data_IF_689973371612
#
_entry.id   IF_689973371612
#
_cell.length_a   1.000
_cell.length_b   1.000
_cell.length_c   1.000
_cell.angle_alpha   90.00
_cell.angle_beta   90.00
_cell.angle_gamma   90.00
#
_symmetry.space_group_name_H-M   'P 1'
#
loop_
_entity.id
_entity.type
_entity.pdbx_description
1 polymer ?
#
# COMPACT_ATOMS: atom_id res chain seq x y z
N UNK A 1 -1.44 -14.90 8.87
CA UNK A 1 -1.06 -13.44 9.62
C UNK A 1 0.05 -12.96 9.83
N UNK A 2 1.09 -13.96 9.42
CA UNK A 2 2.70 -13.81 9.39
C UNK A 2 2.68 -13.06 8.29
N UNK A 3 2.52 -13.04 6.99
CA UNK A 3 2.81 -12.76 5.79
C UNK A 3 2.18 -10.79 5.52
N UNK A 4 0.72 -10.88 6.25
CA UNK A 4 0.56 -9.63 6.23
C UNK A 4 1.61 -8.28 7.25
N UNK A 5 1.62 -8.88 8.45
CA UNK A 5 2.83 -8.36 8.94
C UNK A 5 4.11 -8.18 8.35
N UNK A 6 4.43 -8.80 7.48
CA UNK A 6 5.97 -8.66 6.67
C UNK A 6 5.13 -7.25 5.55
N UNK A 7 4.62 -8.00 5.01
CA UNK A 7 4.27 -6.74 3.44
C UNK A 7 4.06 -5.21 3.95
N UNK A 8 2.98 -5.37 5.19
CA UNK A 8 2.49 -4.41 5.99
C UNK A 8 3.67 -2.95 6.39
N UNK A 9 4.35 -3.88 7.14
CA UNK A 9 5.96 -2.88 7.23
C UNK A 9 6.63 -2.34 5.71
N UNK A 10 6.86 -3.25 4.74
CA UNK A 10 7.56 -2.71 3.33
C UNK A 10 6.03 -1.83 2.78
N UNK A 11 5.01 -1.85 3.07
CA UNK A 11 3.63 -1.13 2.46
C UNK A 11 3.99 0.26 2.28
N UNK A 12 4.63 0.88 3.90
CA UNK A 12 4.64 2.16 3.98
C UNK A 12 5.78 2.72 3.34
N UNK A 13 6.47 2.19 2.94
CA UNK A 13 8.05 2.18 2.03
C UNK A 13 7.37 2.18 0.46
N UNK A 14 7.00 1.30 -0.04
CA UNK A 14 6.76 0.38 -1.40
C UNK A 14 5.39 0.83 -1.47
N UNK A 15 4.61 1.57 -0.89
CA UNK A 15 3.11 1.40 -1.63
C UNK A 15 2.62 1.95 -3.07
N UNK A 16 3.76 2.50 -3.22
CA UNK A 16 3.65 2.46 -5.16
C UNK A 16 4.56 1.91 -5.80
N UNK A 17 4.89 0.33 -5.18
CA UNK A 17 5.22 -0.53 -5.99
C UNK A 17 3.90 -0.86 -7.12
N UNK A 18 4.48 -1.58 -8.50
CA UNK A 18 3.50 -1.71 -9.60
C UNK A 18 2.89 -2.71 -9.02
N UNK A 19 1.41 -2.27 -9.70
CA UNK A 19 0.21 -3.08 -9.77
C UNK A 19 0.44 -4.54 -10.26
N UNK A 20 1.09 -4.97 -10.87
CA UNK A 20 1.08 -6.20 -11.01
C UNK A 20 1.70 -7.27 -9.66
N UNK A 21 3.03 -6.43 -8.52
CA UNK A 21 3.15 -6.96 -7.82
C UNK A 21 2.36 -6.76 -6.45
N UNK A 22 1.66 -5.87 -6.64
CA UNK A 22 0.54 -5.35 -5.17
C UNK A 22 -0.60 -6.68 -5.73
N UNK A 23 -0.42 -6.72 -7.26
CA UNK A 23 -1.84 -8.53 -7.42
C UNK A 23 -1.05 -9.54 -7.20
N UNK A 24 0.02 -10.04 -7.25
CA UNK A 24 0.68 -11.05 -6.53
C UNK A 24 0.78 -10.95 -5.01
N UNK A 25 0.88 -9.91 -4.21
CA UNK A 25 0.84 -10.10 -2.83
C UNK A 25 -0.52 -10.60 -2.30
N UNK A 26 -1.59 -9.69 -2.76
CA UNK A 26 -3.06 -9.96 -3.20
C UNK A 26 -3.37 -11.69 -2.91
N UNK A 27 -2.74 -11.87 -4.11
CA UNK A 27 -3.64 -13.13 -4.85
C UNK A 27 -2.70 -14.34 -3.66
N UNK A 28 -1.81 -14.15 -3.40
CA UNK A 28 -0.74 -15.02 -2.43
C UNK A 28 -2.01 -14.98 -1.20
N UNK A 29 -2.01 -13.65 -0.44
CA UNK A 29 -2.66 -13.62 0.66
C UNK A 29 -4.34 -14.16 0.77
N UNK A 30 -4.94 -13.86 -0.22
CA UNK A 30 -6.40 -14.38 -0.53
C UNK A 30 -6.28 -15.93 -0.73
N UNK A 31 -4.92 -16.97 -1.16
CA UNK A 31 -5.15 -18.08 -1.75
C UNK A 31 -4.89 -18.94 -0.19
N UNK A 32 -3.76 -18.16 1.21
CA UNK A 32 -3.68 -18.35 1.94
C UNK A 32 -4.66 -18.46 3.15
N UNK A 33 -5.50 -17.53 3.03
CA UNK A 33 -6.62 -17.20 3.77
C UNK A 33 -7.42 -18.04 3.25
N UNK A 34 -7.77 -18.79 1.88
CA UNK A 34 -8.63 -19.58 1.68
C UNK A 34 -8.39 -21.24 2.44
N UNK A 35 -7.31 -20.96 2.19
CA UNK A 35 -6.72 -22.95 2.76
C UNK A 35 -6.99 -22.51 4.82
N UNK A 36 -6.50 -21.40 4.90
CA UNK A 36 -7.12 -21.43 6.39
C UNK A 36 -8.64 -21.67 6.84
N UNK A 37 -9.53 -21.10 5.97
CA UNK A 37 -10.78 -21.29 6.30
C UNK A 37 -11.41 -22.35 5.60
N UNK A 38 -10.97 -23.31 4.79
CA UNK A 38 -11.76 -24.19 4.02
C UNK A 38 -12.35 -23.78 3.04
N UNK A 39 -11.93 -22.43 2.75
CA UNK A 39 -13.15 -21.82 2.06
C UNK A 39 -12.89 -22.15 0.28
N UNK A 40 -14.66 -22.80 -0.68
CA UNK A 40 -14.10 -23.05 -2.14
C UNK A 40 -13.69 -21.98 -3.04
N UNK A 41 -12.99 -21.90 -3.89
CA UNK A 41 -12.89 -21.16 -4.79
C UNK A 41 -13.42 -19.83 -5.14
N UNK A 42 -14.43 -20.34 -5.25
CA UNK A 42 -15.70 -19.10 -5.70
C UNK A 42 -15.89 -18.21 -4.75
N UNK A 43 -15.61 -18.28 -3.77
CA UNK A 43 -15.82 -16.99 -2.77
C UNK A 43 -15.47 -16.03 -2.74
N UNK A 44 -15.75 -14.81 -3.03
CA UNK A 44 -15.03 -13.37 -3.21
C UNK A 44 -14.31 -13.05 -1.84
N UNK A 45 -13.25 -12.12 -2.00
CA UNK A 45 -12.42 -11.28 -1.23
C UNK A 45 -13.86 -10.69 -0.35
N UNK A 46 -14.44 -10.16 -0.77
CA UNK A 46 -15.72 -9.16 -0.52
C UNK A 46 -16.85 -10.33 0.54
N UNK A 47 -17.12 -11.34 0.41
CA UNK A 47 -17.94 -12.24 0.84
C UNK A 47 -16.47 -12.80 2.48
N UNK A 48 -15.64 -12.39 2.59
CA UNK A 48 -14.92 -13.30 3.11
C UNK A 48 -14.47 -11.61 4.36
N UNK A 49 -14.73 -10.44 3.87
CA UNK A 49 -14.83 -8.87 5.07
C UNK A 49 -13.22 -9.05 4.62
N UNK A 50 -12.50 -8.67 3.49
CA UNK A 50 -10.68 -8.90 3.68
C UNK A 50 -10.77 -7.61 2.66
N UNK A 51 -9.56 -6.65 3.56
CA UNK A 51 -9.48 -5.36 2.69
C UNK A 51 -8.13 -5.41 1.34
N UNK A 52 -8.79 -5.36 0.55
CA UNK A 52 -7.43 -5.18 -0.60
C UNK A 52 -6.17 -4.98 -0.01
N UNK A 53 -5.25 -4.78 -0.69
CA UNK A 53 -3.49 -4.47 -0.47
C UNK A 53 -3.28 -3.39 -1.25
N UNK A 54 -3.93 -2.86 -1.54
CA UNK A 54 -4.07 -0.87 -2.25
C UNK A 54 -4.77 -0.72 -0.96
N UNK A 55 -5.96 -0.86 -0.67
CA UNK A 55 -7.00 0.32 0.52
C UNK A 55 -6.05 0.25 2.07
N UNK A 56 -4.95 -0.75 2.18
CA UNK A 56 -5.05 -1.38 3.46
C UNK A 56 -3.47 -0.13 2.79
N UNK A 57 -2.66 -0.53 2.22
CA UNK A 57 -1.46 0.27 1.57
C UNK A 57 -1.90 2.19 1.49
N UNK A 58 -3.26 2.47 0.96
CA UNK A 58 -3.65 3.75 1.26
C UNK A 58 -3.65 4.52 2.24
N UNK A 59 -4.17 3.20 3.19
CA UNK A 59 -4.55 3.39 4.59
C UNK A 59 -3.44 4.03 5.79
N UNK A 60 -2.60 2.81 5.65
CA UNK A 60 -1.00 2.97 6.18
C UNK A 60 -0.36 4.55 5.62
N UNK A 61 -0.26 4.95 4.26
CA UNK A 61 0.37 5.81 4.12
C UNK A 61 0.16 7.51 4.34
N UNK A 62 -1.61 7.65 4.41
CA UNK A 62 -2.17 8.07 5.07
C UNK A 62 -1.66 9.02 6.27
N UNK A 63 -1.71 7.33 7.59
CA UNK A 63 -1.25 7.20 8.30
C UNK A 63 0.21 8.06 8.70
N UNK A 64 0.77 7.54 7.96
CA UNK A 64 2.38 7.92 8.01
C UNK A 64 2.47 9.60 7.43
N UNK A 65 1.80 9.59 6.55
CA UNK A 65 1.85 11.28 6.08
C UNK A 65 1.64 11.99 7.69
N UNK A 66 -0.23 11.75 8.22
CA UNK A 66 -0.28 12.80 9.17
C UNK A 66 1.05 12.44 10.32
N UNK A 67 1.46 11.96 10.25
CA UNK A 67 2.69 11.78 11.21
C UNK A 67 3.63 12.39 10.96
N UNK A 68 3.97 12.47 9.85
CA UNK A 68 5.14 13.10 9.58
C UNK A 68 5.04 14.64 9.28
N UNK A 69 3.76 14.52 8.90
CA UNK A 69 3.07 16.50 9.25
C UNK A 69 3.62 17.39 10.64
N UNK A 70 3.42 16.35 11.40
CA UNK A 70 3.40 17.01 12.86
C UNK A 70 4.83 16.90 13.50
N UNK A 71 6.27 16.26 12.32
CA UNK A 71 7.52 16.19 12.95
C UNK A 71 8.29 17.27 13.08
N UNK A 72 8.83 17.34 14.11
CA UNK A 72 9.74 18.88 14.50
C UNK A 72 11.04 18.55 13.35
N UNK A 73 11.19 17.51 12.51
CA UNK A 73 12.08 18.01 11.81
C UNK A 73 11.83 18.44 10.60
N UNK A 74 12.65 19.59 9.58
CA UNK A 74 11.83 20.35 8.49
C UNK A 74 11.99 19.40 7.53
N UNK A 75 13.16 18.59 7.41
CA UNK A 75 13.81 17.88 6.06
C UNK A 75 12.04 16.54 5.79
N UNK A 76 11.32 16.62 6.95
CA UNK A 76 10.62 15.62 6.86
C UNK A 76 9.70 16.24 5.81
N UNK A 77 9.24 17.49 6.32
CA UNK A 77 8.37 18.30 5.54
C UNK A 77 8.46 17.87 3.90
N UNK A 78 9.71 17.72 3.14
CA UNK A 78 9.95 17.91 2.46
C UNK A 78 10.24 16.81 1.55
N UNK A 79 10.28 15.93 2.37
CA UNK A 79 10.13 14.20 1.71
C UNK A 79 8.14 14.05 1.38
N UNK A 80 7.49 14.83 2.64
CA UNK A 80 5.92 14.66 2.61
C UNK A 80 5.54 15.72 1.48
N UNK A 81 6.24 16.53 1.00
CA UNK A 81 5.71 17.44 -0.09
C UNK A 81 4.51 17.07 -1.47
N UNK A 82 3.68 17.49 -1.93
CA UNK A 82 3.04 16.76 -2.67
C UNK A 82 3.71 17.34 -4.32
N UNK A 83 4.26 18.71 -4.33
CA UNK A 83 5.33 18.75 -5.50
C UNK A 83 6.81 19.16 -5.34
N UNK A 84 7.44 18.49 -6.04
CA UNK A 84 9.08 18.69 -6.55
C UNK A 84 9.00 19.80 -7.44
N UNK A 85 10.01 20.94 -7.05
CA UNK A 85 10.78 21.65 -8.29
C UNK A 85 10.73 20.71 -9.40
N UNK A 86 9.96 21.18 -10.36
CA UNK A 86 10.46 20.11 -11.64
C UNK A 86 9.84 18.55 -11.51
N UNK A 87 9.14 17.95 -11.14
CA UNK A 87 8.15 16.64 -11.63
C UNK A 87 9.38 16.31 -12.30
N UNK A 88 10.29 15.26 -11.72
CA UNK A 88 11.07 14.58 -12.74
C UNK A 88 9.63 13.40 -13.31
N UNK A 89 9.63 12.73 -14.93
CA UNK A 89 9.04 12.42 -15.51
C UNK A 89 9.15 10.84 -14.75
N UNK A 90 8.33 10.21 -14.97
CA UNK A 90 8.14 9.12 -14.03
C UNK A 90 9.37 7.72 -15.21
N UNK A 91 9.87 7.39 -14.77
CA UNK A 91 10.95 6.13 -14.99
C UNK A 91 9.47 5.07 -14.74
N UNK A 92 8.99 4.74 -15.56
CA UNK A 92 8.45 3.64 -15.45
C UNK A 92 6.83 3.89 -14.96
N UNK A 93 5.47 2.65 -15.42
CA UNK A 93 4.23 2.66 -14.70
C UNK A 93 3.83 2.78 -13.36
N UNK A 94 4.97 3.24 -12.48
CA UNK A 94 4.53 2.63 -11.35
C UNK A 94 4.15 4.81 -10.76
N UNK A 95 3.41 4.22 -9.71
CA UNK A 95 2.97 5.75 -8.88
C UNK A 95 3.93 6.29 -8.27
N UNK A 96 3.88 7.20 -7.40
CA UNK A 96 4.32 7.76 -6.07
C UNK A 96 3.28 7.32 -5.30
N UNK A 97 4.28 7.24 -3.71
CA UNK A 97 3.26 7.19 -2.69
C UNK A 97 2.56 8.25 -2.36
N UNK A 98 2.97 9.50 -2.75
CA UNK A 98 2.14 11.29 -2.24
C UNK A 98 0.47 10.53 -3.18
N UNK A 99 1.13 10.09 -4.61
CA UNK A 99 0.17 9.70 -5.59
C UNK A 99 -1.25 9.26 -4.46
N UNK A 100 -1.09 7.99 -3.69
CA UNK A 100 -1.77 7.51 -3.03
C UNK A 100 -3.10 8.22 -2.02
N UNK A 101 -2.49 9.67 -1.94
CA UNK A 101 -3.32 10.55 -1.27
C UNK A 101 -4.30 11.49 -2.47
N UNK A 102 -3.95 11.54 -3.43
CA UNK A 102 -5.08 11.62 -4.55
C UNK A 102 -6.32 11.06 -5.06
N UNK A 103 -5.95 9.93 -5.28
CA UNK A 103 -6.56 8.60 -5.61
C UNK A 103 -7.21 7.65 -4.39
#
# INVERSE_FOLDING_TARGET
>A
MLLKLMWVYGIQLWGSAKPTNINRIQAYQSKTLRQIIKAPYYVSNHDLSIPFVADVAKTHYKRLHNSLLNHRNPLMHVICSLTFPGNPSKQLKCKWCRNLLID
#
